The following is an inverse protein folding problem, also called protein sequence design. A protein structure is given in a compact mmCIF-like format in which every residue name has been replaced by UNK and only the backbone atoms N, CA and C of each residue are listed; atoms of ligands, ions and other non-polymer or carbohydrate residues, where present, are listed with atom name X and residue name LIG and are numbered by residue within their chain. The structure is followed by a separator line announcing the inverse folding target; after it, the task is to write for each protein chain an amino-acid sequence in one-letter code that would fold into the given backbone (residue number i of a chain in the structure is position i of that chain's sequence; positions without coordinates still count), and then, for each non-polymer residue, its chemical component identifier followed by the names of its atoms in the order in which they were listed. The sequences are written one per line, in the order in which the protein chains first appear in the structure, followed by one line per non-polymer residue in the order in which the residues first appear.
data_IF_157740674866
#
_entry.id   IF_157740674866
#
_cell.length_a   1.000
_cell.length_b   1.000
_cell.length_c   1.000
_cell.angle_alpha   90.00
_cell.angle_beta   90.00
_cell.angle_gamma   90.00
#
_symmetry.space_group_name_H-M   'P 1'
#
loop_
_entity.id
_entity.type
_entity.pdbx_description
1 polymer ?
#
# COMPACT_ATOMS: atom_id res chain seq x y z
N UNK A 1 2.84 6.77 -32.50
CA UNK A 1 2.22 6.78 -31.42
C UNK A 1 2.47 5.31 -30.14
N UNK A 2 3.39 5.34 -29.38
CA UNK A 2 2.78 4.01 -28.43
C UNK A 2 1.97 4.50 -27.83
N UNK A 3 0.49 4.02 -27.85
CA UNK A 3 -0.28 3.90 -26.55
C UNK A 3 0.19 2.95 -25.51
N UNK A 4 0.68 3.89 -24.33
CA UNK A 4 1.56 3.19 -23.17
C UNK A 4 0.54 2.70 -22.62
N UNK A 5 0.30 1.46 -22.43
CA UNK A 5 -0.60 0.68 -21.83
C UNK A 5 -0.27 0.83 -20.38
N UNK A 6 -1.64 1.50 -19.38
CA UNK A 6 -1.08 1.41 -17.80
C UNK A 6 -1.08 -0.04 -17.63
N UNK A 7 -0.33 -0.61 -16.89
CA UNK A 7 -0.03 -1.89 -16.07
C UNK A 7 -1.22 -1.41 -14.92
N UNK A 8 -1.59 -3.23 -14.56
CA UNK A 8 -2.40 -3.65 -13.88
C UNK A 8 -1.77 -2.62 -12.44
N UNK A 9 -0.48 -2.69 -12.02
CA UNK A 9 -0.27 -1.92 -10.85
C UNK A 9 -0.40 -0.48 -10.96
N UNK A 10 -0.10 0.15 -12.18
CA UNK A 10 -0.40 1.64 -12.37
C UNK A 10 -1.50 2.23 -12.05
N UNK A 11 -2.76 0.98 -12.84
CA UNK A 11 -3.91 1.04 -12.53
C UNK A 11 -4.82 1.15 -10.99
N UNK A 12 -4.00 0.17 -10.24
CA UNK A 12 -4.66 -0.05 -8.78
C UNK A 12 -4.15 1.25 -7.66
N UNK A 13 -2.51 1.46 -8.85
CA UNK A 13 -2.16 2.48 -7.43
C UNK A 13 -2.99 3.55 -7.91
N UNK A 14 -3.41 4.55 -9.14
CA UNK A 14 -3.86 5.38 -9.59
C UNK A 14 -5.23 5.36 -8.50
N UNK A 15 -6.20 4.48 -8.59
CA UNK A 15 -7.33 4.43 -7.71
C UNK A 15 -6.92 4.28 -6.02
N UNK A 16 -6.17 3.80 -5.56
CA UNK A 16 -5.45 3.93 -4.23
C UNK A 16 -5.54 5.06 -4.17
N UNK A 17 -4.53 5.85 -4.27
CA UNK A 17 -4.47 7.12 -4.12
C UNK A 17 -5.33 8.05 -4.19
N UNK A 18 -6.76 7.69 -5.07
CA UNK A 18 -7.94 8.39 -5.07
C UNK A 18 -8.69 7.73 -4.14
N UNK A 19 -8.67 6.99 -3.61
CA UNK A 19 -9.14 6.49 -2.39
C UNK A 19 -8.80 6.36 -1.20
N UNK A 20 -7.43 7.20 -0.73
CA UNK A 20 -6.84 6.97 0.04
C UNK A 20 -7.43 8.97 0.85
N UNK A 21 -7.80 9.76 -0.23
CA UNK A 21 -8.15 10.97 0.27
C UNK A 21 -9.19 11.31 0.89
N UNK A 22 -10.21 9.96 1.25
CA UNK A 22 -11.45 9.59 1.37
C UNK A 22 -11.09 8.79 3.05
N UNK A 23 -9.89 8.52 2.88
CA UNK A 23 -9.29 8.16 4.44
C UNK A 23 -9.48 9.20 5.15
N UNK A 24 -10.10 9.22 6.18
CA UNK A 24 -10.30 10.31 7.43
C UNK A 24 -9.93 9.90 8.76
N UNK A 25 -10.32 10.69 10.07
CA UNK A 25 -10.16 10.03 11.22
C UNK A 25 -8.54 9.58 11.57
N UNK A 26 -8.75 8.30 12.37
CA UNK A 26 -7.48 7.84 12.87
C UNK A 26 -6.57 7.13 11.48
N UNK A 27 -7.07 7.01 10.64
CA UNK A 27 -6.48 6.24 9.38
C UNK A 27 -6.50 7.02 8.36
N UNK A 28 -5.71 8.67 8.99
CA UNK A 28 -5.13 10.00 7.74
C UNK A 28 -4.28 9.28 7.09
N UNK A 29 -4.03 9.27 5.89
CA UNK A 29 -2.85 8.58 5.46
C UNK A 29 -2.03 9.56 4.62
N UNK A 30 -1.20 10.23 4.87
CA UNK A 30 -0.37 11.07 4.08
C UNK A 30 0.56 10.35 3.37
N UNK A 31 0.05 10.75 1.76
CA UNK A 31 0.73 10.08 0.72
C UNK A 31 2.57 10.71 0.98
N UNK A 32 3.82 10.54 0.79
CA UNK A 32 5.10 11.13 0.69
C UNK A 32 5.67 10.92 -0.91
N UNK A 33 5.21 9.41 -1.32
CA UNK A 33 5.25 9.04 -2.45
C UNK A 33 5.16 7.89 -3.16
N UNK A 34 4.43 7.83 -4.49
CA UNK A 34 4.25 6.92 -4.77
C UNK A 34 4.53 5.94 -6.12
N UNK A 35 4.86 5.04 -6.36
CA UNK A 35 5.28 4.16 -8.05
C UNK A 35 5.00 3.14 -7.80
N UNK A 36 5.13 2.72 -9.34
CA UNK A 36 4.95 1.14 -9.35
C UNK A 36 6.78 0.18 -10.39
N UNK A 37 6.46 -0.95 -9.13
CA UNK A 37 8.28 -1.17 -9.89
C UNK A 37 7.66 -2.77 -10.54
N UNK A 38 8.00 -2.55 -12.09
CA UNK A 38 7.29 -3.36 -13.32
C UNK A 38 5.69 -3.13 -13.71
N UNK A 39 5.33 -4.07 -13.52
CA UNK A 39 3.68 -4.43 -14.03
C UNK A 39 2.80 -4.78 -13.11
N UNK A 40 3.51 -5.19 -11.83
CA UNK A 40 2.28 -6.41 -10.91
C UNK A 40 2.99 -5.52 -9.55
N UNK A 41 3.72 -4.61 -8.77
CA UNK A 41 4.34 -4.32 -7.98
C UNK A 41 3.99 -2.45 -7.67
N UNK A 42 3.38 -2.72 -6.68
CA UNK A 42 2.77 -0.81 -6.35
C UNK A 42 3.85 -0.65 -4.93
N UNK A 43 4.40 0.51 -4.99
CA UNK A 43 4.73 1.16 -3.38
C UNK A 43 4.47 2.42 -3.30
N UNK A 44 4.28 2.76 -1.90
CA UNK A 44 3.66 3.76 -1.32
C UNK A 44 4.57 4.25 0.07
N UNK A 45 5.22 5.27 -0.03
CA UNK A 45 5.88 6.03 1.31
C UNK A 45 4.24 6.69 1.89
N UNK A 46 4.37 6.88 3.15
CA UNK A 46 3.12 7.51 3.68
C UNK A 46 3.27 7.54 5.04
N UNK A 47 2.28 8.48 5.36
CA UNK A 47 2.25 8.69 7.16
C UNK A 47 1.21 8.18 7.59
N UNK A 48 0.85 7.62 8.74
CA UNK A 48 -0.24 8.20 9.30
C UNK A 48 -0.20 8.69 10.78
N UNK A 49 0.08 10.06 10.95
CA UNK A 49 0.28 11.11 12.02
C UNK A 49 -0.45 10.47 13.58
N UNK A 50 -1.58 10.13 13.66
CA UNK A 50 -2.41 9.60 14.43
C UNK A 50 -2.06 8.30 15.00
N UNK A 51 -1.86 7.84 14.29
CA UNK A 51 -1.33 6.40 14.51
C UNK A 51 0.07 6.02 15.05
N UNK A 52 1.17 6.16 14.22
CA UNK A 52 2.80 5.90 14.15
C UNK A 52 3.63 7.16 14.48
N UNK A 53 2.64 8.55 15.22
CA UNK A 53 3.51 9.69 14.96
C UNK A 53 4.20 10.14 13.98
N UNK A 54 5.68 10.66 13.59
CA UNK A 54 6.23 10.92 12.47
C UNK A 54 6.99 9.62 11.92
N UNK A 55 6.74 8.24 12.17
CA UNK A 55 7.25 7.51 11.54
C UNK A 55 6.79 7.09 10.12
N UNK A 56 7.84 7.04 9.39
CA UNK A 56 7.58 6.57 7.62
C UNK A 56 7.35 5.81 7.55
N UNK A 57 6.70 5.03 6.84
CA UNK A 57 5.85 3.76 6.43
C UNK A 57 5.84 3.79 4.90
N UNK A 58 6.76 2.35 4.55
CA UNK A 58 5.99 1.91 3.34
C UNK A 58 5.92 0.36 2.73
N UNK A 59 4.31 0.77 1.73
CA UNK A 59 3.76 -0.23 1.62
C UNK A 59 4.41 -0.61 0.05
N UNK A 60 5.06 -1.82 0.05
CA UNK A 60 5.51 -2.55 -1.54
C UNK A 60 4.40 -3.84 -1.29
N UNK A 61 3.68 -3.66 -2.54
CA UNK A 61 2.56 -4.90 -2.13
C UNK A 61 2.28 -5.13 -3.80
N UNK A 62 2.51 -6.32 -3.69
CA UNK A 62 2.20 -7.17 -5.31
C UNK A 62 0.78 -7.30 -5.39
N UNK A 63 0.51 -6.96 -6.87
CA UNK A 63 -1.13 -6.92 -7.73
C UNK A 63 -1.68 -8.12 -8.02
N UNK A 64 -1.83 -9.20 -7.55
CA UNK A 64 -2.48 -10.41 -7.83
C UNK A 64 -3.11 -10.32 -8.86
N UNK A 65 -2.34 -11.24 -10.26
CA UNK A 65 -3.43 -11.07 -11.48
C UNK A 65 -4.86 -11.83 -11.32
N UNK A 66 -4.87 -13.01 -10.27
CA UNK A 66 -6.18 -13.43 -10.56
C UNK A 66 -7.37 -12.40 -9.43
N UNK A 67 -6.86 -11.50 -9.02
CA UNK A 67 -7.85 -10.80 -8.45
C UNK A 67 -8.55 -9.21 -9.56
N UNK A 68 -9.81 -8.85 -9.03
CA UNK A 68 -10.52 -7.57 -9.72
C UNK A 68 -9.36 -6.53 -9.46
N UNK A 69 -9.13 -5.31 -10.32
CA UNK A 69 -8.92 -3.94 -9.50
C UNK A 69 -9.52 -3.63 -8.25
N UNK A 70 -10.63 -3.44 -8.16
CA UNK A 70 -11.23 -3.00 -7.32
C UNK A 70 -11.64 -3.69 -6.40
N UNK A 71 -10.98 -5.44 -6.17
CA UNK A 71 -11.18 -6.18 -4.56
C UNK A 71 -9.51 -6.34 -4.12
N UNK A 72 -8.17 -5.58 -4.77
CA UNK A 72 -6.79 -5.20 -5.09
C UNK A 72 -7.31 -4.07 -4.01
N UNK A 73 -7.61 -2.79 -4.69
CA UNK A 73 -7.78 -1.63 -4.32
C UNK A 73 -8.77 -1.06 -2.84
N UNK A 74 -9.71 -2.20 -2.50
CA UNK A 74 -10.84 -2.27 -1.40
C UNK A 74 -9.71 -2.93 -0.18
N UNK A 75 -9.12 -4.06 -0.48
CA UNK A 75 -7.99 -4.53 0.52
C UNK A 75 -6.71 -3.87 0.54
N UNK A 76 -6.17 -2.71 -0.31
CA UNK A 76 -5.15 -1.93 0.27
C UNK A 76 -5.61 -0.63 1.19
N UNK A 77 -6.92 -0.12 0.64
CA UNK A 77 -7.51 0.77 1.59
C UNK A 77 -8.01 0.36 2.84
N UNK A 78 -8.93 -0.67 3.00
CA UNK A 78 -9.58 -1.29 4.31
C UNK A 78 -8.30 -1.94 4.77
N UNK A 79 -7.61 -3.09 4.43
CA UNK A 79 -7.36 -3.94 5.54
C UNK A 79 -5.78 -3.68 5.91
N UNK A 80 -5.03 -2.73 4.61
CA UNK A 80 -3.71 -2.51 4.60
C UNK A 80 -4.06 -0.75 4.82
N UNK A 81 -3.95 0.12 5.11
CA UNK A 81 -3.98 1.74 5.17
C UNK A 81 -5.59 2.04 6.39
N UNK A 82 -6.18 0.91 5.86
CA UNK A 82 -7.62 1.46 7.05
C UNK A 82 -7.35 0.53 8.36
N UNK A 83 -6.11 0.16 8.63
CA UNK A 83 -6.26 -1.26 9.84
C UNK A 83 -4.82 -0.91 10.11
N UNK A 84 -4.78 -1.24 11.62
CA UNK A 84 -3.42 -1.09 12.24
C UNK A 84 -2.69 -2.29 11.84
N UNK A 85 -0.87 -1.70 11.56
CA UNK A 85 -0.42 -2.68 11.58
C UNK A 85 0.13 -4.21 12.97
N UNK A 86 -0.86 -3.00 13.76
CA UNK A 86 -0.54 -3.95 15.06
C UNK A 86 1.28 -4.50 15.81
N UNK A 87 1.49 -5.50 15.69
CA UNK A 87 2.94 -5.59 16.59
C UNK A 87 3.75 -5.85 15.24
N UNK A 88 3.24 -5.97 13.93
CA UNK A 88 4.31 -6.02 12.77
C UNK A 88 5.27 -4.66 12.66
N UNK A 89 4.27 -3.83 13.63
CA UNK A 89 4.88 -2.47 13.43
C UNK A 89 6.44 -2.22 13.99
N UNK A 90 5.70 -3.56 15.33
CA UNK A 90 7.29 -3.29 16.07
C UNK A 90 8.77 -4.19 15.56
N UNK A 91 7.97 -4.61 14.98
CA UNK A 91 9.21 -5.96 13.92
C UNK A 91 9.91 -5.20 13.06
N UNK A 92 9.41 -4.10 12.00
CA UNK A 92 9.76 -3.61 10.85
C UNK A 92 11.03 -2.63 11.27
N UNK A 93 11.98 -2.93 10.59
CA UNK A 93 13.25 -2.13 10.46
C UNK A 93 13.26 -1.29 9.48
N UNK A 94 13.56 0.59 9.90
CA UNK A 94 13.99 1.44 8.99
C UNK A 94 15.30 0.93 8.31
N UNK A 95 14.82 1.39 6.26
CA UNK A 95 16.25 1.51 5.96
C UNK A 95 16.95 2.44 5.72
N UNK A 96 17.83 2.54 5.30
CA UNK A 96 18.69 4.11 5.19
C UNK A 96 17.83 5.19 4.84
N UNK A 97 16.70 5.65 4.51
CA UNK A 97 16.05 6.28 4.17
C UNK A 97 15.11 6.89 5.10
N UNK A 98 15.14 5.91 6.09
CA UNK A 98 14.37 6.39 7.23
C UNK A 98 13.04 5.41 7.54
N UNK A 99 12.12 4.50 6.13
CA UNK A 99 11.02 4.17 5.64
C UNK A 99 11.33 2.31 6.16
N UNK A 100 10.36 2.14 7.27
CA UNK A 100 9.31 1.40 7.92
C UNK A 100 9.32 0.47 6.52
N UNK A 101 9.87 -0.59 5.81
CA UNK A 101 8.97 -1.34 4.80
C UNK A 101 8.04 -2.39 5.23
N UNK A 102 7.11 -2.91 4.23
CA UNK A 102 5.93 -3.91 4.87
C UNK A 102 5.44 -4.56 3.42
N UNK A 103 4.73 -5.42 3.02
CA UNK A 103 4.45 -6.22 1.78
C UNK A 103 2.82 -6.25 1.85
N UNK A 104 2.35 -5.47 3.05
CA UNK A 104 1.01 -6.01 2.76
C UNK A 104 0.19 -7.41 3.99
N UNK A 105 -0.89 -7.03 4.13
CA UNK A 105 -1.40 -8.35 4.72
C UNK A 105 -2.39 -9.46 3.75
N UNK A 106 -1.53 -10.32 3.25
CA UNK A 106 -1.95 -11.32 2.50
C UNK A 106 -3.03 -12.30 3.54
N UNK A 107 -4.15 -12.38 2.85
CA UNK A 107 -5.08 -13.14 3.61
C UNK A 107 -4.07 -14.97 3.89
N UNK A 108 -4.51 -15.61 5.13
CA UNK A 108 -3.73 -16.27 5.41
C UNK A 108 -4.30 -17.81 4.43
N UNK A 109 -5.30 -17.69 3.84
CA UNK A 109 -5.41 -19.05 3.10
C UNK A 109 -4.39 -18.56 1.35
N UNK A 110 -4.02 -18.00 1.18
CA UNK A 110 -3.14 -17.31 0.03
C UNK A 110 -1.45 -17.35 0.38
N UNK A 111 -1.28 -17.61 1.72
CA UNK A 111 0.12 -17.90 2.07
C UNK A 111 0.77 -19.26 2.09
N UNK A 112 -0.57 -20.04 1.89
CA UNK A 112 0.02 -21.24 1.51
C UNK A 112 -0.44 -21.53 -0.32
N UNK A 113 0.78 -21.21 -0.83
CA UNK A 113 0.65 -21.57 -2.24
C UNK A 113 1.89 -21.89 -2.72
#
# INVERSE_FOLDING_TARGET
MVVNQSSRAQEVLSHVLEGISALGGEWATEVEAAWTEGNDVLCLVYRQPRMYADVRLGLRRSVEPDWSIEGVVDEILVGELGEPLGSRHDSLQADADGVMWWTGNLPEWKQRR
#
